data_IF_185870336077
#
_entry.id   IF_185870336077
#
_cell.length_a   1.000
_cell.length_b   1.000
_cell.length_c   1.000
_cell.angle_alpha   90.00
_cell.angle_beta   90.00
_cell.angle_gamma   90.00
#
_symmetry.space_group_name_H-M   'P 1'
#
loop_
_entity.id
_entity.type
_entity.pdbx_description
1 polymer ?
#
# COMPACT_ATOMS: atom_id res chain seq x y z
N UNK A 1 -2.33 -5.75 -28.56
CA UNK A 1 -1.74 -6.81 -27.88
C UNK A 1 -0.68 -6.59 -26.76
N UNK A 2 -0.99 -5.36 -26.11
CA UNK A 2 -0.77 -4.74 -25.09
C UNK A 2 -1.49 -4.56 -23.67
N UNK A 3 -2.56 -4.20 -23.44
CA UNK A 3 -3.68 -3.86 -23.05
C UNK A 3 -4.22 -5.15 -21.95
N UNK A 4 -4.30 -6.31 -22.82
CA UNK A 4 -4.63 -7.02 -21.60
C UNK A 4 -3.96 -7.89 -20.48
N UNK A 5 -2.29 -7.62 -20.96
CA UNK A 5 -1.91 -8.34 -19.54
C UNK A 5 -1.37 -7.78 -19.03
N UNK A 6 -1.33 -6.36 -18.70
CA UNK A 6 -1.23 -5.38 -17.60
C UNK A 6 -2.55 -4.42 -16.72
N UNK A 7 -3.57 -5.45 -17.29
CA UNK A 7 -4.82 -4.89 -16.19
C UNK A 7 -5.73 -5.76 -15.61
N UNK A 8 -5.59 -7.00 -15.59
CA UNK A 8 -6.31 -8.49 -14.74
C UNK A 8 -5.34 -9.02 -13.44
N UNK A 9 -4.03 -8.11 -13.33
CA UNK A 9 -3.48 -8.48 -11.89
C UNK A 9 -3.37 -7.61 -11.12
N UNK A 10 -4.34 -7.88 -10.10
CA UNK A 10 -3.70 -7.54 -8.81
C UNK A 10 -3.82 -8.35 -7.78
N UNK A 11 -2.50 -8.44 -7.08
CA UNK A 11 -2.79 -9.42 -5.93
C UNK A 11 -3.16 -8.74 -4.29
N UNK A 12 -3.30 -9.74 -3.12
CA UNK A 12 -4.21 -8.61 -2.15
C UNK A 12 -3.10 -9.70 -0.85
N UNK A 13 -2.81 -8.43 -0.50
CA UNK A 13 -1.86 -9.12 0.94
C UNK A 13 -2.88 -9.54 1.82
N UNK A 14 -3.87 -9.18 2.34
CA UNK A 14 -5.05 -8.70 3.06
C UNK A 14 -6.15 -9.44 2.83
N UNK A 15 -7.17 -10.35 3.84
CA UNK A 15 -8.37 -10.57 3.91
C UNK A 15 -9.40 -9.52 4.46
N UNK A 16 -9.56 -8.30 3.70
CA UNK A 16 -10.69 -7.37 3.91
C UNK A 16 -12.02 -7.55 3.51
N UNK A 17 -12.99 -7.49 3.98
CA UNK A 17 -13.93 -7.73 3.39
C UNK A 17 -15.03 -7.26 2.19
N UNK A 18 -14.10 -6.46 1.46
CA UNK A 18 -14.16 -5.99 -0.38
C UNK A 18 -13.44 -6.12 -0.71
N UNK A 19 -13.75 -5.73 -2.15
CA UNK A 19 -12.81 -6.84 -3.35
C UNK A 19 -11.17 -5.79 -3.88
N UNK A 20 -11.16 -5.06 -3.21
CA UNK A 20 -9.95 -4.07 -3.29
C UNK A 20 -8.65 -5.04 -3.35
N UNK A 21 -7.74 -4.41 -4.80
CA UNK A 21 -6.31 -5.59 -4.88
C UNK A 21 -5.73 -4.45 -4.73
N UNK A 22 -4.12 -4.66 -4.67
CA UNK A 22 -3.04 -4.03 -4.73
C UNK A 22 -2.27 -4.32 -6.47
N UNK A 23 -2.49 -3.48 -7.01
CA UNK A 23 -2.21 -3.17 -8.35
C UNK A 23 -0.60 -2.22 -8.57
N UNK A 24 0.38 -3.14 -8.67
CA UNK A 24 1.49 -2.20 -8.70
C UNK A 24 1.71 -1.26 -9.60
N UNK A 25 1.31 -1.97 -10.80
CA UNK A 25 1.84 -0.82 -12.42
C UNK A 25 0.57 0.84 -11.83
N UNK A 26 -0.52 0.53 -11.10
CA UNK A 26 -1.35 1.37 -11.08
C UNK A 26 -0.29 2.50 -10.11
N UNK A 27 0.08 1.53 -8.83
CA UNK A 27 0.77 2.09 -7.55
C UNK A 27 2.10 3.04 -8.15
N UNK A 28 2.74 2.12 -9.19
CA UNK A 28 4.04 3.48 -9.71
C UNK A 28 3.51 4.57 -10.58
N UNK A 29 1.94 4.69 -11.27
CA UNK A 29 1.62 5.57 -11.73
C UNK A 29 1.34 6.93 -10.84
N UNK A 30 0.48 6.69 -10.04
CA UNK A 30 -0.35 7.28 -8.90
C UNK A 30 0.14 7.54 -7.68
N UNK A 31 1.19 6.94 -7.56
CA UNK A 31 2.45 7.12 -6.70
C UNK A 31 2.09 6.44 -5.30
N UNK A 32 1.64 5.44 -5.35
CA UNK A 32 1.38 4.36 -4.25
C UNK A 32 0.24 3.91 -3.89
N UNK A 33 -1.21 4.71 -4.27
CA UNK A 33 -2.63 4.71 -4.52
C UNK A 33 -2.97 3.59 -5.08
N UNK A 34 -2.45 2.90 -5.75
CA UNK A 34 -2.87 1.90 -6.25
C UNK A 34 -2.33 0.47 -5.39
N UNK A 35 -1.92 0.56 -4.30
CA UNK A 35 -1.88 -0.43 -3.14
C UNK A 35 -3.06 -0.35 -2.08
N UNK A 36 -4.32 -0.73 -3.01
CA UNK A 36 -5.69 -0.67 -2.06
C UNK A 36 -6.11 -1.39 -1.47
N UNK A 37 -5.51 -2.71 -1.49
CA UNK A 37 -5.85 -3.94 -0.25
C UNK A 37 -4.88 -3.48 0.73
N UNK A 38 -3.64 -3.32 0.51
CA UNK A 38 -2.95 -2.53 2.15
C UNK A 38 -3.51 -1.26 2.36
N UNK A 39 -4.38 -0.64 1.54
CA UNK A 39 -4.53 0.49 2.28
C UNK A 39 -6.11 0.73 3.00
N UNK A 40 -7.27 -0.31 2.40
CA UNK A 40 -8.30 -0.86 2.83
C UNK A 40 -7.79 -1.71 4.80
N UNK A 41 -6.75 -2.66 4.60
CA UNK A 41 -6.13 -3.16 5.90
C UNK A 41 -5.99 -2.32 6.51
N UNK A 42 -4.98 -0.86 5.95
CA UNK A 42 -4.64 -0.19 7.09
C UNK A 42 -4.60 1.40 6.97
N UNK A 43 -5.52 2.02 6.70
CA UNK A 43 -6.41 3.00 6.28
C UNK A 43 -5.66 4.55 7.34
N UNK A 44 -5.01 3.88 8.88
CA UNK A 44 -4.59 5.18 9.28
C UNK A 44 -3.12 5.16 8.75
N UNK A 45 -2.62 3.77 8.22
CA UNK A 45 -0.72 4.28 8.39
C UNK A 45 -0.89 4.92 6.87
N UNK A 46 0.08 5.97 6.81
CA UNK A 46 0.84 6.89 5.81
C UNK A 46 1.75 6.42 4.85
N UNK A 47 1.82 5.02 4.67
CA UNK A 47 2.24 3.77 3.91
C UNK A 47 1.33 3.18 3.81
N UNK A 48 1.55 2.85 2.12
CA UNK A 48 0.47 2.30 1.04
C UNK A 48 1.19 0.88 0.98
N UNK A 49 2.66 0.79 1.14
CA UNK A 49 3.14 -0.06 0.97
C UNK A 49 3.80 -1.09 2.06
N UNK A 50 3.02 -3.02 1.94
CA UNK A 50 3.11 -3.36 2.80
C UNK A 50 4.55 -4.25 2.94
N UNK A 51 4.91 -5.30 1.42
CA UNK A 51 5.87 -5.77 0.90
C UNK A 51 6.95 -5.09 0.55
N UNK A 52 8.16 -5.55 0.66
CA UNK A 52 9.55 -5.08 0.32
C UNK A 52 9.88 -4.10 -1.26
N UNK A 53 9.08 -5.06 -1.76
CA UNK A 53 8.73 -4.82 -3.80
C UNK A 53 7.75 -3.95 -4.09
N UNK A 54 7.00 -3.51 -2.87
CA UNK A 54 5.58 -2.50 -3.30
C UNK A 54 6.94 -0.78 -3.27
N UNK A 55 6.47 -0.35 -4.34
CA UNK A 55 6.98 0.78 -4.06
C UNK A 55 6.28 1.83 -4.09
N UNK A 56 6.41 2.46 -2.62
CA UNK A 56 5.50 3.78 -2.57
C UNK A 56 6.44 5.33 -2.77
N UNK A 57 5.89 5.47 -3.69
CA UNK A 57 6.64 6.83 -4.18
C UNK A 57 6.20 8.17 -3.23
N UNK A 58 4.78 8.21 -2.91
CA UNK A 58 3.74 8.89 -2.00
C UNK A 58 4.54 8.95 -0.59
N UNK A 59 4.59 7.56 0.24
CA UNK A 59 5.31 7.52 1.16
C UNK A 59 6.74 8.33 1.41
N UNK A 60 7.62 7.94 0.32
CA UNK A 60 8.84 8.35 -0.30
C UNK A 60 8.71 10.01 -0.12
N UNK A 61 7.78 10.69 -0.87
CA UNK A 61 7.49 12.24 -0.94
C UNK A 61 6.62 12.63 0.78
N UNK A 62 6.41 12.08 1.52
CA UNK A 62 6.02 12.22 3.09
C UNK A 62 7.19 12.25 3.71
N UNK A 63 8.16 11.55 3.43
CA UNK A 63 9.45 11.29 4.60
C UNK A 63 10.20 12.64 3.93
N UNK A 64 10.31 12.77 2.51
CA UNK A 64 11.44 13.65 2.76
C UNK A 64 10.69 15.28 2.76
N UNK A 65 8.94 15.49 2.81
CA UNK A 65 8.57 16.57 3.13
C UNK A 65 9.28 16.55 4.94
N UNK A 66 8.67 15.53 5.81
CA UNK A 66 9.06 15.60 7.17
C UNK A 66 10.44 15.77 7.34
N UNK A 67 11.63 15.25 6.77
CA UNK A 67 12.25 15.75 6.41
C UNK A 67 12.86 17.17 6.07
N UNK A 68 12.28 18.14 5.49
CA UNK A 68 12.41 19.03 5.26
C UNK A 68 11.58 20.11 6.20
N UNK A 69 10.97 19.37 7.22
CA UNK A 69 10.40 20.46 8.39
C UNK A 69 8.92 20.58 7.91
N UNK A 70 8.76 20.21 6.71
CA UNK A 70 6.82 20.74 6.26
C UNK A 70 5.86 20.25 6.68
N UNK A 71 5.81 19.04 7.29
CA UNK A 71 4.75 18.26 7.90
C UNK A 71 5.18 17.35 8.70
N UNK A 72 4.63 17.07 9.65
CA UNK A 72 4.96 16.05 11.13
C UNK A 72 4.25 14.57 10.47
N UNK A 73 4.81 13.19 10.32
CA UNK A 73 3.52 12.07 10.37
C UNK A 73 3.28 12.14 11.56
N UNK A 74 1.86 11.59 11.53
CA UNK A 74 1.80 10.71 12.98
C UNK A 74 1.91 9.48 12.86
N UNK A 75 2.48 8.80 13.98
CA UNK A 75 3.10 7.37 13.55
C UNK A 75 1.77 6.78 14.49
N UNK A 76 1.31 5.88 13.59
CA UNK A 76 0.13 4.67 14.17
C UNK A 76 0.97 3.99 15.02
N UNK A 77 0.11 3.97 16.36
CA UNK A 77 0.85 3.43 17.40
C UNK A 77 0.69 1.42 17.22
N UNK A 78 1.37 1.08 17.92
CA UNK A 78 2.19 -0.38 17.21
C UNK A 78 0.90 -1.11 17.95
N UNK A 79 -0.66 -0.88 18.83
CA UNK A 79 -1.52 -1.67 19.53
C UNK A 79 -2.68 -1.73 18.07
N UNK A 80 -2.63 -0.88 16.84
CA UNK A 80 -3.56 -1.02 15.91
C UNK A 80 -2.84 -1.69 14.94
N UNK A 81 -1.79 -2.03 15.04
CA UNK A 81 -1.13 -3.22 13.79
C UNK A 81 -1.54 -4.56 14.00
N UNK A 82 -1.95 -4.75 15.15
CA UNK A 82 -1.92 -6.52 15.34
C UNK A 82 -3.70 -7.35 15.30
N UNK A 83 -4.28 -6.07 14.04
CA UNK A 83 -5.51 -6.70 13.75
C UNK A 83 -5.75 -7.27 12.58
N UNK A 84 -4.58 -7.25 11.80
CA UNK A 84 -4.76 -7.80 10.46
C UNK A 84 -3.98 -9.07 10.16
N UNK A 85 -4.07 -10.01 10.33
CA UNK A 85 -3.78 -11.28 9.52
C UNK A 85 -3.26 -11.12 8.03
N UNK A 86 -2.18 -11.30 7.72
CA UNK A 86 -1.36 -10.97 6.17
C UNK A 86 -1.95 -12.63 5.93
N UNK A 87 -2.22 -12.61 4.22
CA UNK A 87 -2.93 -13.50 3.51
C UNK A 87 -1.56 -14.26 3.68
N UNK A 88 -1.33 -15.74 4.18
CA UNK A 88 -0.49 -16.41 3.65
C UNK A 88 -0.30 -17.02 2.04
N UNK A 89 0.86 -16.31 1.48
CA UNK A 89 1.37 -16.52 0.41
C UNK A 89 1.74 -17.83 0.26
N UNK A 90 1.36 -18.89 0.17
CA UNK A 90 1.82 -20.40 -0.15
C UNK A 90 2.60 -20.32 -1.13
N UNK A 91 4.12 -20.57 -0.77
CA UNK A 91 5.53 -19.94 -1.91
C UNK A 91 4.91 -21.26 -3.23
#
# INVERSE_FOLDING_TARGET
MVNSFAHRYGYRNFEVGDHSQNNTMVAWLVMGEGYQNNHHAKPLSPRFSHQWYEIDLGYGMCIVAEKMRLLKMRKVRRTEKARFEPMEHSA
#
